data_IF_431107113433
#
_entry.id   IF_431107113433
#
_cell.length_a   1.000
_cell.length_b   1.000
_cell.length_c   1.000
_cell.angle_alpha   90.00
_cell.angle_beta   90.00
_cell.angle_gamma   90.00
#
_symmetry.space_group_name_H-M   'P 1'
#
loop_
_entity.id
_entity.type
_entity.pdbx_description
1 polymer ?
#
# COMPACT_ATOMS: atom_id res chain seq x y z
N UNK A 1 -11.00 0.00 -4.02
CA UNK A 1 -10.79 -0.73 -2.88
C UNK A 1 -12.12 -1.18 -2.43
N UNK A 2 -12.43 -2.16 -1.70
CA UNK A 2 -13.57 -3.10 -0.88
C UNK A 2 -13.09 -2.78 0.44
N UNK A 3 -14.03 -2.40 1.59
CA UNK A 3 -14.31 -2.61 2.57
C UNK A 3 -15.34 -3.41 3.25
N UNK A 4 -15.04 -4.09 4.26
CA UNK A 4 -16.33 -4.37 5.53
C UNK A 4 -16.93 -3.55 5.93
N UNK A 5 -16.52 -2.33 6.39
CA UNK A 5 -16.30 -1.43 7.49
C UNK A 5 -16.77 -0.26 6.47
N UNK A 6 -17.80 0.72 7.43
CA UNK A 6 -18.13 2.14 6.83
C UNK A 6 -17.21 2.71 5.69
N UNK A 7 -17.13 3.16 4.59
CA UNK A 7 -16.05 3.90 3.94
C UNK A 7 -17.07 5.38 4.11
N UNK A 8 -16.48 6.17 4.94
CA UNK A 8 -17.24 7.40 5.41
C UNK A 8 -16.76 8.90 4.62
N UNK A 9 -15.44 8.33 4.04
CA UNK A 9 -15.03 9.80 3.10
C UNK A 9 -14.13 9.04 1.97
N UNK A 10 -14.25 8.96 0.80
CA UNK A 10 -12.96 8.43 -0.29
C UNK A 10 -12.78 9.48 -1.02
N UNK A 11 -11.47 9.50 -1.69
CA UNK A 11 -10.93 10.54 -2.60
C UNK A 11 -9.74 9.70 -3.81
N UNK A 12 -10.10 9.93 -4.89
CA UNK A 12 -9.22 9.37 -5.75
C UNK A 12 -8.53 10.97 -6.34
N UNK A 13 -7.46 10.71 -6.15
CA UNK A 13 -5.96 11.73 -6.81
C UNK A 13 -5.70 11.28 -7.82
N UNK A 14 -5.96 11.82 -8.94
CA UNK A 14 -5.23 11.79 -10.33
C UNK A 14 -3.35 12.10 -9.72
N UNK A 15 -2.82 10.97 -10.04
CA UNK A 15 -1.24 11.32 -9.88
C UNK A 15 -0.17 10.65 -11.74
N UNK A 16 -1.00 10.79 -12.50
CA UNK A 16 -0.64 10.62 -13.81
C UNK A 16 0.08 11.89 -14.24
N UNK A 17 1.56 11.27 -14.44
CA UNK A 17 2.80 11.57 -15.35
C UNK A 17 2.89 11.36 -16.76
N UNK A 18 3.11 12.75 -17.72
CA UNK A 18 2.92 12.65 -18.75
C UNK A 18 3.26 11.41 -19.41
N UNK A 19 1.54 10.77 -20.50
CA UNK A 19 1.98 9.79 -20.74
C UNK A 19 0.31 8.62 -20.87
N UNK A 20 0.14 7.50 -21.72
CA UNK A 20 -0.81 7.35 -21.89
C UNK A 20 -1.29 6.15 -20.25
N UNK A 21 -0.13 6.40 -19.14
CA UNK A 21 -1.05 5.58 -18.20
C UNK A 21 -1.37 6.46 -16.65
N UNK A 22 -2.77 6.30 -17.01
CA UNK A 22 -3.47 7.03 -15.95
C UNK A 22 -3.28 6.16 -14.45
N UNK A 23 -3.36 6.96 -13.30
CA UNK A 23 -2.75 6.74 -12.20
C UNK A 23 -3.71 7.21 -11.33
N UNK A 24 -3.85 7.04 -10.02
CA UNK A 24 -4.47 7.15 -9.04
C UNK A 24 -3.96 6.60 -7.53
N UNK A 25 -4.43 7.57 -6.55
CA UNK A 25 -4.14 7.20 -5.46
C UNK A 25 -5.64 7.41 -4.53
N UNK A 26 -6.02 6.03 -4.25
CA UNK A 26 -7.40 6.19 -3.80
C UNK A 26 -7.25 6.18 -2.26
N UNK A 27 -7.72 7.07 -1.51
CA UNK A 27 -7.44 7.61 -0.23
C UNK A 27 -9.30 6.90 0.68
N UNK A 28 -9.54 6.39 1.33
CA UNK A 28 -10.37 6.44 2.24
C UNK A 28 -10.23 6.20 3.47
N UNK A 29 -11.25 7.03 4.04
CA UNK A 29 -11.33 6.91 5.79
C UNK A 29 -12.97 5.81 6.11
N UNK A 30 -12.25 4.98 7.04
CA UNK A 30 -13.10 3.83 7.45
C UNK A 30 -13.17 4.02 9.06
N UNK A 31 -15.07 3.89 9.28
CA UNK A 31 -15.01 3.90 10.70
C UNK A 31 -15.26 2.14 11.11
N UNK A 32 -14.12 1.86 12.11
CA UNK A 32 -14.31 0.31 12.61
C UNK A 32 -15.27 0.53 14.14
N UNK A 33 -16.08 -0.84 13.92
CA UNK A 33 -16.41 -0.49 15.34
C UNK A 33 -15.59 -0.78 16.59
N UNK A 34 -16.33 -0.03 17.69
CA UNK A 34 -15.61 0.30 19.16
C UNK A 34 -14.36 0.97 18.36
N UNK A 35 -14.40 1.92 17.94
CA UNK A 35 -13.04 2.87 17.87
C UNK A 35 -13.30 4.13 17.40
N UNK A 36 -12.84 4.99 18.43
CA UNK A 36 -12.83 7.06 18.17
C UNK A 36 -12.10 7.37 17.03
N UNK A 37 -11.02 6.70 16.74
CA UNK A 37 -9.78 7.22 15.33
C UNK A 37 -10.69 6.34 14.48
N UNK A 38 -10.74 7.22 12.98
CA UNK A 38 -10.72 6.55 12.16
C UNK A 38 -9.71 5.68 11.09
N UNK A 39 -9.83 5.49 10.82
CA UNK A 39 -8.09 4.54 9.88
C UNK A 39 -8.69 4.79 8.46
N UNK A 40 -7.11 5.51 7.85
CA UNK A 40 -7.13 5.55 6.43
C UNK A 40 -6.07 4.64 6.16
N UNK A 41 -6.75 3.96 4.91
CA UNK A 41 -6.46 3.49 3.79
C UNK A 41 -6.16 4.13 2.56
N UNK A 42 -4.91 3.93 2.00
CA UNK A 42 -4.70 4.19 0.67
C UNK A 42 -4.02 3.08 -0.31
N UNK A 43 -5.12 3.01 -1.82
CA UNK A 43 -5.08 2.07 -2.17
C UNK A 43 -3.97 2.62 -3.64
N UNK A 44 -2.51 2.07 -3.71
CA UNK A 44 -2.05 2.74 -4.51
C UNK A 44 -2.27 1.96 -6.20
N UNK A 45 -1.36 2.18 -7.31
CA UNK A 45 -0.90 1.48 -8.35
C UNK A 45 0.13 2.63 -8.92
N UNK A 46 1.59 2.57 -8.70
CA UNK A 46 2.44 3.37 -9.21
C UNK A 46 3.09 3.35 -10.74
N UNK A 47 3.79 3.94 -11.72
CA UNK A 47 4.06 4.05 -12.95
C UNK A 47 5.21 2.71 -13.17
N UNK A 48 5.32 2.35 -14.29
CA UNK A 48 6.78 1.66 -14.41
C UNK A 48 8.02 2.09 -14.34
N UNK A 49 7.99 3.53 -15.04
CA UNK A 49 9.00 4.46 -15.09
C UNK A 49 9.41 4.99 -13.88
N UNK A 50 10.64 4.67 -13.50
CA UNK A 50 11.35 5.61 -11.99
C UNK A 50 11.77 6.60 -11.91
N UNK A 51 11.08 7.58 -12.46
CA UNK A 51 11.26 9.32 -12.36
C UNK A 51 9.83 9.15 -12.27
N UNK A 52 8.68 8.63 -12.95
CA UNK A 52 7.04 8.50 -12.59
C UNK A 52 6.82 8.06 -11.20
N UNK A 53 7.75 7.37 -10.65
CA UNK A 53 7.54 6.45 -9.33
C UNK A 53 7.58 7.48 -8.32
N UNK A 54 8.72 8.08 -8.25
CA UNK A 54 9.82 9.04 -7.85
C UNK A 54 8.81 10.10 -7.62
N UNK A 55 8.21 11.04 -8.04
CA UNK A 55 7.10 12.09 -8.12
C UNK A 55 5.98 11.36 -7.95
N UNK A 56 5.37 9.97 -8.06
CA UNK A 56 3.98 9.82 -7.79
C UNK A 56 4.40 9.63 -5.80
N UNK A 57 5.29 8.70 -5.36
CA UNK A 57 6.00 8.67 -4.21
C UNK A 57 5.75 10.23 -3.13
N UNK A 58 6.42 11.19 -3.90
CA UNK A 58 6.53 12.11 -3.01
C UNK A 58 4.80 13.15 -3.46
N UNK A 59 3.98 12.69 -4.14
CA UNK A 59 2.56 13.07 -3.70
C UNK A 59 2.07 12.14 -3.04
N UNK A 60 2.21 10.97 -3.41
CA UNK A 60 1.67 10.03 -2.09
C UNK A 60 1.85 10.42 -0.39
N UNK A 61 3.15 11.23 -0.18
CA UNK A 61 3.49 11.82 1.02
C UNK A 61 2.44 12.70 1.49
N UNK A 62 2.69 13.84 0.42
CA UNK A 62 1.91 14.90 0.42
C UNK A 62 0.57 14.85 0.93
N UNK A 63 -0.06 13.70 -0.11
CA UNK A 63 -1.57 13.54 0.42
C UNK A 63 -1.62 13.02 2.31
N UNK A 64 -0.53 12.32 2.26
CA UNK A 64 -0.67 11.29 3.81
C UNK A 64 -0.26 12.81 5.20
N UNK A 65 0.24 13.51 4.63
CA UNK A 65 1.06 14.88 5.52
C UNK A 65 -0.52 15.48 5.54
N UNK A 66 -1.21 16.26 4.15
CA UNK A 66 -2.34 17.20 4.51
C UNK A 66 -3.54 16.28 5.08
N UNK A 67 -3.58 15.11 4.46
CA UNK A 67 -5.26 14.18 4.99
C UNK A 67 -5.19 13.71 5.86
N UNK A 68 -4.02 12.79 6.80
CA UNK A 68 -4.10 11.73 7.73
C UNK A 68 -3.28 12.83 8.97
N UNK A 69 -4.14 12.72 10.04
CA UNK A 69 -3.60 12.91 11.24
C UNK A 69 -2.35 11.74 11.60
N UNK A 70 -1.45 12.68 12.60
CA UNK A 70 -0.23 12.13 12.83
C UNK A 70 -0.55 10.84 13.40
N UNK A 71 -1.13 10.60 14.82
CA UNK A 71 -1.72 9.48 15.51
C UNK A 71 -2.68 9.07 14.86
N UNK A 72 -3.32 9.00 13.66
CA UNK A 72 -4.39 8.41 13.19
C UNK A 72 -3.92 6.92 12.87
N UNK A 73 -4.24 5.86 12.55
CA UNK A 73 -4.07 4.73 11.91
C UNK A 73 -3.70 4.80 10.36
N UNK A 74 -2.98 4.42 9.80
CA UNK A 74 -2.97 4.42 8.21
C UNK A 74 -2.40 2.75 7.58
N UNK A 75 -2.95 2.74 6.49
CA UNK A 75 -2.55 1.52 5.79
C UNK A 75 -2.78 2.28 4.61
N UNK A 76 -1.13 1.94 3.50
CA UNK A 76 -1.24 2.29 2.64
C UNK A 76 -0.31 0.52 1.74
N UNK A 77 -1.58 0.48 0.63
CA UNK A 77 -1.04 -0.97 0.07
C UNK A 77 -1.22 -1.17 -1.51
N UNK A 78 -0.91 -1.45 -2.15
CA UNK A 78 -0.61 -2.08 -3.75
C UNK A 78 0.11 -2.52 -4.42
N UNK A 79 0.44 -2.24 -5.69
CA UNK A 79 1.15 -2.61 -6.74
C UNK A 79 1.94 -0.68 -6.95
N UNK A 80 3.08 -1.09 -6.35
CA UNK A 80 4.41 -0.18 -5.88
C UNK A 80 5.03 -0.02 -7.41
N UNK A 81 5.48 -0.85 -8.29
CA UNK A 81 5.99 -0.94 -8.80
C UNK A 81 8.02 -1.18 -8.46
N UNK A 82 8.08 -0.90 -7.33
CA UNK A 82 9.33 -0.63 -6.82
C UNK A 82 10.22 -2.07 -6.64
N UNK A 83 10.95 -2.08 -7.61
CA UNK A 83 12.06 -3.88 -7.16
C UNK A 83 12.90 -3.28 -7.06
N UNK A 84 13.73 -1.94 -6.70
CA UNK A 84 14.48 -1.38 -6.42
C UNK A 84 14.58 -1.30 -4.76
N UNK A 85 13.43 -1.70 -4.02
CA UNK A 85 13.04 -0.85 -2.41
C UNK A 85 13.17 0.61 -2.30
N UNK A 86 13.19 1.44 -3.22
CA UNK A 86 13.38 3.40 -3.50
C UNK A 86 12.43 3.33 -1.72
N UNK A 87 11.15 3.06 -2.83
CA UNK A 87 9.63 3.18 -2.11
C UNK A 87 10.16 3.64 0.26
N UNK A 88 10.23 2.12 0.32
CA UNK A 88 10.22 2.14 1.92
C UNK A 88 11.84 3.37 2.53
N UNK A 89 12.40 3.93 2.29
CA UNK A 89 13.05 5.13 2.83
C UNK A 89 12.61 6.15 2.86
N UNK A 90 11.95 6.44 1.88
CA UNK A 90 10.77 7.74 1.55
C UNK A 90 9.78 7.42 2.06
N UNK A 91 9.19 6.53 2.06
CA UNK A 91 7.54 6.35 2.93
C UNK A 91 8.00 6.55 4.39
N UNK A 92 9.14 5.97 5.26
CA UNK A 92 9.26 5.57 6.30
C UNK A 92 9.93 7.03 7.16
N UNK A 93 10.63 7.61 6.01
CA UNK A 93 11.26 9.17 6.67
C UNK A 93 9.97 10.09 6.75
N UNK A 94 9.00 10.39 5.61
CA UNK A 94 8.12 11.48 5.18
C UNK A 94 7.09 11.11 5.96
N UNK A 95 6.33 9.79 5.51
CA UNK A 95 5.11 9.55 6.47
C UNK A 95 5.16 8.29 7.54
N UNK A 96 5.81 7.85 7.85
CA UNK A 96 6.23 7.14 9.47
C UNK A 96 5.68 5.93 8.95
N UNK A 97 5.76 5.39 7.74
CA UNK A 97 4.96 4.11 7.43
C UNK A 97 5.93 3.28 7.33
N UNK A 98 5.83 1.93 7.82
CA UNK A 98 6.61 0.57 8.11
C UNK A 98 6.25 -0.65 7.28
N UNK A 99 6.57 -1.05 6.55
CA UNK A 99 6.57 -2.11 5.34
C UNK A 99 6.02 -3.19 6.28
N UNK A 100 4.92 -4.32 6.05
CA UNK A 100 4.94 -5.43 6.89
C UNK A 100 5.67 -6.18 6.97
N UNK A 101 5.66 -6.69 5.69
CA UNK A 101 6.56 -8.38 5.70
C UNK A 101 7.94 -7.94 5.79
N UNK A 102 8.37 -6.67 5.37
CA UNK A 102 9.81 -6.17 6.36
C UNK A 102 10.43 -5.96 7.28
N UNK A 103 9.14 -5.86 8.12
CA UNK A 103 9.12 -5.69 9.32
C UNK A 103 9.30 -6.97 10.43
N UNK A 104 8.28 -8.14 9.78
CA UNK A 104 7.92 -9.22 10.01
C UNK A 104 9.47 -10.40 9.98
N UNK A 105 9.91 -10.09 8.63
CA UNK A 105 10.90 -11.21 8.14
C UNK A 105 11.59 -10.83 7.47
N UNK A 106 11.89 -10.00 7.56
CA UNK A 106 13.29 -9.45 7.26
C UNK A 106 13.30 -9.20 5.80
N UNK A 107 12.23 -9.10 4.87
CA UNK A 107 12.42 -9.21 3.54
C UNK A 107 10.93 -8.66 2.85
N UNK A 108 11.01 -8.15 1.81
CA UNK A 108 9.14 -7.62 1.23
C UNK A 108 8.89 -8.59 0.72
N UNK A 109 7.86 -8.94 0.47
CA UNK A 109 7.00 -10.72 -0.45
C UNK A 109 7.27 -9.97 -1.49
N UNK A 110 7.45 -11.38 -2.30
CA UNK A 110 7.78 -11.52 -3.87
C UNK A 110 6.23 -11.92 -4.44
N UNK A 111 5.86 -11.05 -5.24
CA UNK A 111 4.61 -10.99 -6.09
C UNK A 111 4.54 -11.42 -7.56
N UNK A 112 5.29 -10.82 -7.91
CA UNK A 112 5.53 -11.21 -9.24
C UNK A 112 6.64 -11.92 -9.92
N UNK A 113 6.41 -12.76 -11.07
CA UNK A 113 5.41 -13.17 -11.70
C UNK A 113 4.52 -14.03 -11.18
N UNK A 114 3.64 -14.10 -10.30
CA UNK A 114 2.80 -14.93 -9.46
C UNK A 114 2.89 -16.70 -9.53
N UNK A 115 2.71 -17.05 -10.87
CA UNK A 115 3.52 -18.68 -10.68
C UNK A 115 4.82 -18.78 -10.78
N UNK A 116 5.56 -17.90 -10.39
CA UNK A 116 6.87 -17.92 -10.11
C UNK A 116 7.46 -16.55 -9.34
N UNK A 117 7.24 -16.28 -8.38
CA UNK A 117 7.52 -15.12 -7.53
C UNK A 117 8.70 -14.81 -7.71
N UNK A 118 9.68 -13.68 -8.29
CA UNK A 118 10.91 -13.08 -8.14
C UNK A 118 10.80 -11.67 -7.87
N UNK A 119 10.25 -10.90 -8.10
CA UNK A 119 9.79 -9.35 -7.74
C UNK A 119 9.08 -8.53 -6.83
N UNK A 120 9.20 -8.15 -6.06
CA UNK A 120 8.80 -7.39 -5.05
C UNK A 120 8.18 -6.41 -5.29
N UNK A 121 6.87 -5.88 -5.55
CA UNK A 121 6.42 -5.03 -6.90
C UNK A 121 5.06 -4.76 -5.30
N UNK A 122 4.56 -5.55 -5.15
CA UNK A 122 3.11 -5.16 -4.28
C UNK A 122 3.76 -4.96 -2.39
N UNK A 123 3.16 -4.24 -1.81
CA UNK A 123 3.31 -3.95 -0.60
C UNK A 123 2.24 -3.81 0.10
N UNK A 124 2.64 -4.00 1.69
CA UNK A 124 1.89 -3.28 2.53
C UNK A 124 2.49 -2.43 3.87
N UNK A 125 2.32 -1.40 4.14
CA UNK A 125 2.68 -0.07 4.76
C UNK A 125 1.71 -0.02 5.63
N UNK A 126 1.91 0.13 7.19
CA UNK A 126 1.31 0.75 8.16
C UNK A 126 1.66 1.66 9.04
N UNK A 127 0.98 2.63 9.54
CA UNK A 127 1.27 4.43 10.47
C UNK A 127 0.28 3.52 11.61
N UNK A 128 1.13 3.80 12.77
CA UNK A 128 0.24 3.85 14.26
C UNK A 128 -0.77 2.50 14.24
N UNK A 129 -0.44 1.48 14.11
CA UNK A 129 -0.67 0.29 13.76
C UNK A 129 0.07 -0.96 14.41
N UNK A 130 -0.46 -1.71 15.50
CA UNK A 130 0.76 -3.20 15.54
C UNK A 130 0.69 -4.49 14.46
N UNK A 131 1.73 -4.51 14.34
CA UNK A 131 2.10 -5.77 12.77
C UNK A 131 1.46 -6.76 13.63
N UNK A 132 0.98 -7.68 13.40
CA UNK A 132 0.34 -8.72 13.82
C UNK A 132 1.12 -10.34 12.93
N UNK A 133 0.62 -10.42 12.15
CA UNK A 133 1.71 -11.19 10.65
C UNK A 133 1.33 -10.82 9.29
N UNK A 134 2.30 -11.02 8.20
CA UNK A 134 1.63 -11.17 6.79
C UNK A 134 1.25 -12.64 7.16
N UNK A 135 0.14 -12.73 6.01
CA UNK A 135 -0.63 -14.38 6.30
C UNK A 135 -0.04 -14.59 4.67
N UNK A 136 0.39 -16.02 5.05
CA UNK A 136 0.64 -16.75 3.68
C UNK A 136 -0.67 -17.27 2.96
N UNK A 137 -0.67 -16.92 1.86
CA UNK A 137 -1.67 -17.59 0.89
C UNK A 137 -1.53 -18.34 0.06
N UNK A 138 -2.44 -19.49 -0.30
CA UNK A 138 -1.71 -20.75 -1.26
C UNK A 138 -1.58 -20.17 -2.57
N UNK A 139 -0.75 -20.37 -3.42
CA UNK A 139 -0.36 -20.18 -4.76
C UNK A 139 -1.68 -20.38 -5.87
N UNK A 140 -2.04 -21.39 -5.83
CA UNK A 140 -2.98 -22.00 -6.75
C UNK A 140 -4.68 -21.33 -5.70
N UNK A 141 -5.68 -21.11 -5.81
CA UNK A 141 -6.08 -20.69 -7.70
C UNK A 141 -5.51 -19.26 -8.25
N UNK A 142 -4.89 -18.36 -7.28
CA UNK A 142 -4.52 -17.16 -7.88
C UNK A 142 -3.04 -17.07 -8.54
N UNK A 143 -2.51 -17.89 -8.82
CA UNK A 143 -1.22 -17.68 -9.82
C UNK A 143 -2.40 -17.96 -11.23
N UNK A 144 -3.22 -18.46 -11.75
CA UNK A 144 -3.85 -18.42 -12.84
C UNK A 144 -5.22 -17.59 -13.09
N UNK A 145 -5.31 -16.44 -12.14
CA UNK A 145 -6.25 -15.28 -12.04
C UNK A 145 -5.37 -13.80 -12.03
N UNK A 146 -4.36 -13.93 -12.35
CA UNK A 146 -3.50 -12.82 -12.01
C UNK A 146 -1.92 -12.94 -12.35
N UNK A 147 -1.19 -12.35 -12.89
CA UNK A 147 0.06 -12.47 -13.07
C UNK A 147 0.87 -11.71 -11.52
N UNK A 148 -0.01 -11.34 -10.85
CA UNK A 148 0.53 -11.00 -9.23
C UNK A 148 -0.36 -11.90 -8.22
N UNK A 149 0.77 -12.18 -7.51
CA UNK A 149 0.20 -13.10 -6.58
C UNK A 149 -0.38 -12.29 -5.26
N UNK A 150 -1.23 -12.42 -4.66
CA UNK A 150 -1.70 -11.48 -3.69
C UNK A 150 -1.00 -11.79 -2.29
N UNK A 151 -1.44 -10.45 -1.67
CA UNK A 151 -0.69 -10.36 -0.36
C UNK A 151 -2.05 -10.05 0.84
N UNK A 152 -1.27 -10.70 2.16
CA UNK A 152 -2.79 -10.24 3.17
C UNK A 152 -1.59 -10.46 4.49
N UNK A 153 -2.53 -9.37 5.07
CA UNK A 153 -1.88 -9.62 6.60
C UNK A 153 -2.94 -9.01 7.56
N UNK A 154 -2.34 -9.55 8.20
CA UNK A 154 -3.54 -8.92 9.92
C UNK A 154 -2.47 -8.06 10.76
N UNK A 155 -3.80 -7.16 10.80
CA UNK A 155 -2.96 -5.78 11.50
C UNK A 155 -3.80 -5.19 12.29
N UNK A 156 -3.89 -5.06 13.66
CA UNK A 156 -3.86 -4.89 14.94
C UNK A 156 -4.00 -2.89 14.72
N UNK A 157 -4.74 -2.33 15.33
CA UNK A 157 -4.98 -0.70 15.42
C UNK A 157 -5.07 -0.52 16.83
#
# INVERSE_FOLDING_TARGET
MLSKFPILRHENLDVSISGPERRGLLHCVLQLPGRSANVHAVCVHLGLQESHRSRQLALLCELVEREVPADAPLVVAGDFNDWRRSAHRVLEHRAGLREVFLHSGGTSARTFPARFPMLQLDRIYVRNAAVHAPMVLPRRPWSHLSDHAPLAAEISL
#
